data_IF_147779485839
#
_entry.id   IF_147779485839
#
_cell.length_a   1.000
_cell.length_b   1.000
_cell.length_c   1.000
_cell.angle_alpha   90.00
_cell.angle_beta   90.00
_cell.angle_gamma   90.00
#
_symmetry.space_group_name_H-M   'P 1'
#
loop_
_entity.id
_entity.type
_entity.pdbx_description
1 polymer ?
#
# COMPACT_ATOMS: atom_id res chain seq x y z
N UNK A 1 -24.99 -12.59 14.72
CA UNK A 1 -23.55 -12.42 15.33
C UNK A 1 -22.77 -12.44 14.26
N UNK A 2 -22.26 -11.01 13.77
CA UNK A 2 -21.29 -10.64 12.75
C UNK A 2 -20.14 -11.26 12.68
N UNK A 3 -19.56 -12.01 11.54
CA UNK A 3 -18.44 -12.48 11.37
C UNK A 3 -17.01 -11.14 11.25
N UNK A 4 -15.93 -11.45 11.61
CA UNK A 4 -14.85 -10.68 11.21
C UNK A 4 -15.32 -10.28 9.76
N UNK A 5 -15.52 -11.14 8.29
CA UNK A 5 -15.64 -11.29 7.46
C UNK A 5 -16.69 -10.28 6.97
N UNK A 6 -18.24 -10.08 8.08
CA UNK A 6 -18.91 -8.55 7.79
C UNK A 6 -18.29 -6.95 8.01
N UNK A 7 -17.46 -7.28 9.03
CA UNK A 7 -16.71 -5.79 9.47
C UNK A 7 -15.77 -5.77 8.69
N UNK A 8 -15.26 -6.51 8.15
CA UNK A 8 -14.20 -6.23 7.29
C UNK A 8 -14.89 -5.40 6.16
N UNK A 9 -15.96 -5.78 5.28
CA UNK A 9 -16.68 -5.59 4.11
C UNK A 9 -17.59 -4.60 4.60
N UNK A 10 -18.15 -3.93 6.08
CA UNK A 10 -19.02 -2.92 6.06
C UNK A 10 -17.59 -1.55 6.43
N UNK A 11 -16.28 -2.01 6.55
CA UNK A 11 -15.06 -1.26 6.95
C UNK A 11 -14.27 -0.54 5.09
N UNK A 12 -14.35 -1.79 4.42
CA UNK A 12 -13.65 -1.40 3.20
C UNK A 12 -14.40 -0.66 2.19
N UNK A 13 -16.76 -0.74 2.91
CA UNK A 13 -17.09 -0.03 1.67
C UNK A 13 -17.51 1.29 2.49
N UNK A 14 -17.12 1.61 3.70
CA UNK A 14 -16.88 3.19 4.31
C UNK A 14 -15.76 3.85 3.54
N UNK A 15 -14.54 2.86 3.83
CA UNK A 15 -12.76 3.51 3.29
C UNK A 15 -13.38 4.12 1.99
N UNK A 16 -14.14 3.03 0.85
CA UNK A 16 -14.20 3.39 -0.20
C UNK A 16 -15.51 3.85 -0.77
N UNK A 17 -16.16 4.89 -0.11
CA UNK A 17 -17.61 5.28 -0.55
C UNK A 17 -17.29 6.30 0.44
N UNK A 18 -16.90 6.83 2.06
CA UNK A 18 -17.19 7.98 2.24
C UNK A 18 -15.65 8.47 2.37
N UNK A 19 -14.99 7.93 2.08
CA UNK A 19 -12.98 8.32 2.35
C UNK A 19 -12.95 8.63 0.82
N UNK A 20 -13.05 7.69 -0.18
CA UNK A 20 -12.42 7.92 -1.78
C UNK A 20 -10.89 7.50 -1.69
N UNK A 21 -10.83 6.35 -0.69
CA UNK A 21 -9.54 6.27 -0.53
C UNK A 21 -9.31 4.92 -1.85
N UNK A 22 -7.86 4.89 -2.39
CA UNK A 22 -7.57 4.08 -3.61
C UNK A 22 -7.78 2.95 -3.63
N UNK A 23 -7.99 2.33 -4.92
CA UNK A 23 -8.40 1.06 -4.87
C UNK A 23 -6.98 -0.34 -4.22
N UNK A 24 -6.06 0.40 -4.45
CA UNK A 24 -4.80 -0.18 -4.04
C UNK A 24 -4.58 -0.61 -2.31
N UNK A 25 -5.25 1.10 -2.19
CA UNK A 25 -5.07 1.38 -0.70
C UNK A 25 -6.02 0.04 0.34
N UNK A 26 -7.34 0.30 -0.63
CA UNK A 26 -8.73 -0.83 0.00
C UNK A 26 -7.98 -2.16 -0.22
N UNK A 27 -7.47 -2.50 -0.99
CA UNK A 27 -6.99 -4.18 -1.23
C UNK A 27 -5.82 -4.47 -0.01
N UNK A 28 -5.05 -3.41 -0.30
CA UNK A 28 -4.27 -3.43 0.87
C UNK A 28 -4.14 -3.65 2.62
N UNK A 29 -5.48 -2.92 2.55
CA UNK A 29 -6.13 -3.49 4.01
C UNK A 29 -7.27 -4.08 4.26
N UNK A 30 -7.96 -4.83 3.32
CA UNK A 30 -8.67 -5.79 3.11
C UNK A 30 -7.51 -6.93 3.68
N UNK A 31 -6.21 -7.01 2.93
CA UNK A 31 -5.52 -8.23 2.84
C UNK A 31 -5.12 -8.36 4.59
N UNK A 32 -4.47 -7.15 4.82
CA UNK A 32 -3.98 -7.46 6.55
C UNK A 32 -5.39 -7.79 7.22
N UNK A 33 -6.14 -7.37 7.23
CA UNK A 33 -7.34 -7.30 7.72
C UNK A 33 -8.09 -8.88 8.06
N UNK A 34 -7.80 -9.57 6.65
CA UNK A 34 -8.22 -10.94 6.84
C UNK A 34 -7.41 -11.52 7.50
N UNK A 35 -5.89 -11.80 6.74
CA UNK A 35 -4.96 -11.81 7.82
C UNK A 35 -4.75 -11.69 9.34
N UNK A 36 -5.47 -10.58 9.27
CA UNK A 36 -5.54 -10.88 11.39
C UNK A 36 -7.05 -11.51 11.84
N UNK A 37 -7.89 -11.40 10.99
CA UNK A 37 -8.76 -12.46 11.27
C UNK A 37 -8.72 -13.64 11.36
N UNK A 38 -8.10 -14.55 10.11
CA UNK A 38 -7.58 -15.26 10.13
C UNK A 38 -6.72 -15.89 11.39
N UNK A 39 -5.76 -15.10 12.28
CA UNK A 39 -4.73 -15.36 12.71
C UNK A 39 -5.53 -15.51 14.62
N UNK A 40 -6.87 -14.56 14.66
CA UNK A 40 -8.00 -14.70 15.59
C UNK A 40 -8.30 -15.70 15.77
N UNK A 41 -9.18 -16.23 14.71
CA UNK A 41 -9.53 -17.26 14.97
C UNK A 41 -8.87 -18.36 15.02
N UNK A 42 -7.74 -18.69 14.59
CA UNK A 42 -7.06 -20.22 14.96
C UNK A 42 -6.58 -19.79 16.50
N UNK A 43 -6.51 -18.61 17.25
CA UNK A 43 -6.33 -18.30 18.55
C UNK A 43 -7.95 -18.45 19.30
N UNK A 44 -8.70 -18.35 18.66
CA UNK A 44 -9.84 -18.71 19.40
C UNK A 44 -10.98 -17.99 19.97
N UNK A 45 -10.77 -16.43 19.12
CA UNK A 45 -11.64 -15.73 19.26
C UNK A 45 -12.32 -15.01 18.16
N UNK A 46 -13.38 -15.57 18.46
CA UNK A 46 -14.59 -15.56 17.29
C UNK A 46 -15.47 -14.11 17.31
N UNK A 47 -15.27 -13.34 18.25
CA UNK A 47 -16.03 -12.11 18.24
C UNK A 47 -14.93 -10.75 18.41
N UNK A 48 -15.66 -9.57 17.61
CA UNK A 48 -14.21 -8.69 17.35
C UNK A 48 -15.00 -7.94 19.17
N UNK A 49 -16.01 -7.93 19.98
CA UNK A 49 -15.84 -7.25 21.35
C UNK A 49 -14.91 -8.71 22.02
N UNK A 50 -14.81 -9.48 21.79
CA UNK A 50 -13.83 -10.07 22.49
C UNK A 50 -11.55 -10.31 22.38
N UNK A 51 -12.20 -9.19 21.61
CA UNK A 51 -10.43 -8.87 21.18
C UNK A 51 -9.74 -7.70 21.78
N UNK A 52 -9.03 -8.45 22.50
CA UNK A 52 -7.88 -7.68 23.51
C UNK A 52 -7.07 -6.80 23.09
N UNK A 53 -6.02 -5.87 23.98
CA UNK A 53 -4.59 -5.73 23.36
C UNK A 53 -3.46 -6.83 23.04
N UNK A 54 -3.84 -7.89 23.96
CA UNK A 54 -3.08 -8.53 24.22
C UNK A 54 -2.90 -9.71 22.83
N UNK A 55 -4.38 -10.23 22.26
CA UNK A 55 -4.34 -10.47 21.11
C UNK A 55 -3.68 -9.61 19.37
N UNK A 56 -3.98 -8.10 19.37
CA UNK A 56 -3.41 -7.31 18.86
C UNK A 56 -2.00 -7.52 18.92
N UNK A 57 -0.92 -7.55 20.14
CA UNK A 57 0.20 -7.66 20.14
C UNK A 57 0.82 -9.01 19.73
N UNK A 58 0.35 -10.15 20.20
CA UNK A 58 0.70 -11.28 19.55
C UNK A 58 0.29 -11.64 18.16
N UNK A 59 -0.46 -10.86 17.70
CA UNK A 59 -0.48 -11.00 15.98
C UNK A 59 1.08 -10.25 15.47
N UNK A 60 0.97 -8.90 16.04
CA UNK A 60 2.64 -8.44 16.04
C UNK A 60 3.94 -8.98 15.97
N UNK A 61 3.72 -10.18 16.91
CA UNK A 61 4.65 -10.79 17.22
C UNK A 61 4.72 -12.70 16.14
N UNK A 62 3.54 -13.00 16.28
CA UNK A 62 3.58 -13.76 15.02
C UNK A 62 3.93 -13.34 13.80
N UNK A 63 3.44 -11.88 13.12
CA UNK A 63 3.88 -11.38 11.89
C UNK A 63 5.60 -10.95 11.96
N UNK A 64 6.44 -10.99 12.85
CA UNK A 64 7.76 -10.43 13.20
C UNK A 64 8.50 -12.32 12.73
N UNK A 65 7.63 -13.14 13.58
CA UNK A 65 8.44 -14.88 13.98
C UNK A 65 8.52 -15.23 12.44
N UNK A 66 7.50 -14.81 11.52
CA UNK A 66 7.12 -14.94 10.39
C UNK A 66 8.02 -14.36 9.18
N UNK A 67 9.28 -13.84 9.42
CA UNK A 67 9.78 -12.80 8.85
C UNK A 67 9.59 -11.55 8.04
N UNK A 68 8.21 -11.16 8.72
CA UNK A 68 7.99 -10.01 7.90
C UNK A 68 8.56 -8.78 8.24
N UNK A 69 8.47 -8.23 7.47
CA UNK A 69 9.71 -6.82 7.63
C UNK A 69 8.81 -5.84 8.59
N UNK A 70 9.84 -5.01 9.49
CA UNK A 70 9.13 -4.06 10.37
C UNK A 70 8.02 -2.98 9.67
N UNK A 71 8.59 -2.77 7.94
CA UNK A 71 7.71 -1.92 7.35
C UNK A 71 6.17 -2.68 7.00
N UNK A 72 5.95 -3.96 6.95
CA UNK A 72 5.03 -4.78 6.60
C UNK A 72 4.41 -4.94 7.89
N UNK A 73 4.43 -5.38 9.01
CA UNK A 73 4.28 -4.87 10.19
C UNK A 73 3.57 -3.62 10.86
N UNK A 74 4.18 -2.42 10.54
CA UNK A 74 3.56 -1.31 10.27
C UNK A 74 2.22 -1.21 9.78
N UNK A 75 2.54 -0.98 8.67
CA UNK A 75 1.35 -0.97 7.72
C UNK A 75 0.15 -1.67 8.22
N UNK A 76 0.21 -3.28 8.09
CA UNK A 76 -0.51 -4.03 9.28
C UNK A 76 -1.20 -3.76 10.29
N UNK A 77 -0.63 -2.61 10.58
CA UNK A 77 -1.08 -2.48 12.33
C UNK A 77 -1.92 -1.31 11.92
N UNK A 78 -1.42 -0.38 10.99
CA UNK A 78 -1.81 1.13 10.67
C UNK A 78 -3.53 0.45 9.86
N UNK A 79 -3.95 -0.41 9.02
CA UNK A 79 -5.09 -0.96 8.88
C UNK A 79 -5.61 -1.31 10.11
N UNK A 80 -5.16 -2.14 11.05
CA UNK A 80 -5.83 -2.72 12.23
C UNK A 80 -6.98 -1.43 13.44
N UNK A 81 -5.42 -0.56 13.25
CA UNK A 81 -5.85 0.93 14.12
C UNK A 81 -6.90 1.62 13.66
N UNK A 82 -7.06 1.64 12.06
CA UNK A 82 -8.43 2.23 11.43
C UNK A 82 -9.62 1.61 11.28
N UNK A 83 -9.61 0.06 11.47
CA UNK A 83 -10.71 -0.60 11.13
C UNK A 83 -11.34 -0.39 12.70
N UNK A 84 -10.50 -1.08 14.08
CA UNK A 84 -10.99 -0.61 14.96
C UNK A 84 -11.90 0.30 15.60
N UNK A 85 -10.89 1.49 15.43
CA UNK A 85 -11.36 2.81 15.31
C UNK A 85 -12.87 2.99 14.85
N UNK A 86 -13.22 2.81 13.28
CA UNK A 86 -14.25 1.85 12.86
C UNK A 86 -15.26 1.61 13.16
N UNK A 87 -15.12 0.38 13.63
CA UNK A 87 -15.70 -0.42 15.01
C UNK A 87 -16.62 -0.06 15.82
N UNK A 88 -15.66 1.01 16.40
CA UNK A 88 -16.08 1.52 17.96
C UNK A 88 -16.85 3.13 17.47
N UNK A 89 -16.72 3.78 16.43
CA UNK A 89 -17.15 4.60 15.98
C UNK A 89 -18.51 4.14 15.51
N UNK A 90 -19.16 3.06 14.59
CA UNK A 90 -19.93 2.40 14.25
C UNK A 90 -20.80 1.96 15.50
N UNK A 91 -20.64 2.17 16.84
CA UNK A 91 -20.73 1.12 17.92
C UNK A 91 -20.41 -0.62 17.56
N UNK A 92 -20.09 -1.11 16.95
CA UNK A 92 -19.81 -2.23 16.73
C UNK A 92 -19.25 -2.67 17.75
N UNK A 93 -18.24 -2.20 18.84
CA UNK A 93 -17.66 -2.34 19.69
C UNK A 93 -17.64 -1.33 20.51
N UNK A 94 -17.34 -1.22 21.94
CA UNK A 94 -17.06 -0.35 23.11
C UNK A 94 -15.90 -0.13 23.08
N UNK A 95 -14.70 -0.24 22.90
CA UNK A 95 -13.50 0.03 23.12
C UNK A 95 -12.69 -0.36 21.88
N UNK A 96 -11.68 0.52 21.72
CA UNK A 96 -10.51 -0.11 20.52
C UNK A 96 -9.44 -0.71 21.44
N UNK A 97 -9.36 -1.66 21.27
CA UNK A 97 -8.15 -2.85 21.38
C UNK A 97 -6.36 -1.99 21.09
N UNK A 98 -6.12 -1.76 20.13
CA UNK A 98 -5.35 -0.67 19.76
C UNK A 98 -4.89 0.71 20.33
N UNK A 99 -5.34 0.94 20.78
CA UNK A 99 -5.29 2.38 21.60
C UNK A 99 -4.19 2.61 21.88
N UNK A 100 -3.60 1.37 23.03
CA UNK A 100 -2.47 1.64 23.60
C UNK A 100 -1.32 0.68 22.97
N UNK A 101 -1.56 0.01 21.37
CA UNK A 101 -0.32 -0.54 20.85
C UNK A 101 0.62 0.48 20.28
N UNK A 102 1.60 0.25 21.08
CA UNK A 102 3.20 0.81 20.06
C UNK A 102 3.12 0.37 18.90
N UNK A 103 3.28 1.32 17.93
CA UNK A 103 3.86 0.98 16.60
C UNK A 103 5.42 0.88 16.51
N UNK A 104 5.89 0.09 15.93
CA UNK A 104 7.57 -0.10 16.46
C UNK A 104 8.35 0.71 15.14
N UNK A 105 9.37 1.38 16.06
CA UNK A 105 9.95 2.20 15.15
C UNK A 105 10.47 1.83 13.80
N UNK A 106 10.41 2.27 12.24
CA UNK A 106 11.10 1.95 11.32
C UNK A 106 12.09 2.91 11.37
N UNK A 107 13.19 2.30 11.16
CA UNK A 107 14.50 3.72 10.45
C UNK A 107 13.93 3.39 9.39
N UNK A 108 14.16 5.09 9.07
CA UNK A 108 13.98 5.61 7.57
C UNK A 108 15.43 5.06 7.11
N UNK A 109 15.58 4.49 6.27
CA UNK A 109 16.59 3.61 5.37
C UNK A 109 16.63 4.84 4.19
N UNK A 110 17.31 5.93 3.97
CA UNK A 110 17.44 6.74 2.28
C UNK A 110 17.75 5.63 1.62
N UNK A 111 16.36 5.80 0.08
CA UNK A 111 16.49 4.88 -0.67
C UNK A 111 17.81 4.99 -1.17
N UNK A 112 18.85 3.72 -2.12
CA UNK A 112 19.30 3.98 -2.56
C UNK A 112 19.35 4.66 -3.91
N UNK A 113 20.29 5.57 -4.75
CA UNK A 113 20.11 5.90 -5.62
C UNK A 113 21.20 5.16 -6.83
N UNK A 114 20.61 5.28 -8.11
CA UNK A 114 21.32 5.03 -9.18
C UNK A 114 22.12 6.03 -9.69
N UNK A 115 23.36 5.73 -9.31
CA UNK A 115 24.55 6.54 -9.84
C UNK A 115 24.31 7.03 -11.35
N UNK A 116 24.90 7.73 -11.97
CA UNK A 116 24.98 8.16 -13.63
C UNK A 116 25.23 7.44 -14.55
N UNK A 117 26.47 6.22 -14.40
CA UNK A 117 27.17 4.57 -14.86
C UNK A 117 25.93 4.41 -14.63
N UNK A 118 25.17 3.76 -13.85
CA UNK A 118 24.13 2.60 -13.84
C UNK A 118 23.26 3.09 -14.60
N UNK A 119 22.75 4.26 -14.83
CA UNK A 119 21.55 4.46 -15.43
C UNK A 119 21.93 4.87 -16.79
N UNK A 120 22.98 5.48 -17.37
CA UNK A 120 23.77 5.20 -18.70
C UNK A 120 24.08 3.62 -19.31
N UNK A 121 24.49 2.94 -18.34
CA UNK A 121 24.36 1.25 -18.54
C UNK A 121 22.99 0.97 -18.66
N UNK A 122 21.60 1.17 -18.32
CA UNK A 122 20.33 0.74 -18.34
C UNK A 122 19.68 1.21 -19.87
N UNK A 123 20.40 2.51 -20.13
CA UNK A 123 19.99 3.33 -21.03
C UNK A 123 20.78 2.36 -22.37
N UNK A 124 21.79 2.15 -22.09
CA UNK A 124 22.38 1.40 -23.48
C UNK A 124 21.84 0.22 -23.80
N UNK A 125 21.52 -0.66 -22.82
CA UNK A 125 21.61 -2.10 -22.58
C UNK A 125 19.90 -2.04 -23.66
N UNK A 126 18.95 -1.07 -23.90
CA UNK A 126 18.06 -1.35 -24.35
C UNK A 126 18.53 -0.95 -26.22
N UNK A 127 20.27 -1.04 -26.82
CA UNK A 127 19.98 -1.68 -27.90
C UNK A 127 19.32 -2.23 -28.29
N UNK A 128 19.12 -2.34 -29.74
CA UNK A 128 18.57 -3.34 -30.39
C UNK A 128 17.48 -2.48 -32.02
N UNK A 129 17.00 -3.45 -32.87
CA UNK A 129 16.14 -2.78 -33.94
C UNK A 129 14.92 -3.45 -33.55
N UNK A 130 14.31 -2.72 -33.76
CA UNK A 130 12.35 -3.12 -33.92
C UNK A 130 12.05 -1.83 -32.28
N UNK A 131 10.54 -2.26 -32.40
CA UNK A 131 9.98 -1.72 -31.56
C UNK A 131 9.83 -1.85 -30.13
N UNK A 132 10.14 -2.64 -29.64
CA UNK A 132 10.57 -3.38 -28.35
C UNK A 132 11.73 -2.37 -27.99
N UNK A 133 13.11 -2.32 -28.40
CA UNK A 133 14.11 -1.60 -28.00
C UNK A 133 13.81 0.25 -28.28
N UNK A 134 13.36 0.61 -29.14
CA UNK A 134 12.85 1.74 -29.52
C UNK A 134 12.07 2.24 -28.03
N UNK A 135 10.92 1.64 -27.61
CA UNK A 135 9.68 2.00 -26.80
C UNK A 135 10.87 1.74 -25.21
N UNK A 136 11.63 0.92 -24.62
CA UNK A 136 12.16 1.01 -23.53
C UNK A 136 13.45 1.67 -23.41
N UNK A 137 13.87 2.02 -24.46
CA UNK A 137 14.53 3.34 -24.35
C UNK A 137 14.06 4.62 -24.00
N UNK A 138 12.65 4.99 -24.56
CA UNK A 138 11.79 5.97 -24.60
C UNK A 138 11.51 5.95 -23.18
N UNK A 139 10.85 4.92 -22.56
CA UNK A 139 10.45 4.82 -21.26
C UNK A 139 11.69 5.16 -20.35
N UNK A 140 13.15 4.52 -20.57
CA UNK A 140 14.18 4.73 -19.44
C UNK A 140 14.22 6.26 -19.40
N UNK A 141 14.43 7.21 -20.84
CA UNK A 141 14.85 8.54 -21.32
C UNK A 141 13.88 9.29 -20.35
N UNK A 142 12.31 8.96 -20.29
CA UNK A 142 11.40 9.68 -19.84
C UNK A 142 11.58 9.64 -18.17
N UNK A 143 11.78 8.80 -17.64
CA UNK A 143 11.72 8.20 -16.37
C UNK A 143 13.17 9.01 -15.95
N UNK A 144 14.12 9.27 -16.98
CA UNK A 144 15.32 10.45 -16.01
C UNK A 144 15.26 11.19 -16.45
N UNK A 145 14.29 11.93 -17.30
CA UNK A 145 14.57 12.98 -17.62
C UNK A 145 13.17 13.87 -16.78
N UNK A 146 11.91 13.29 -16.60
CA UNK A 146 11.35 14.05 -16.05
C UNK A 146 10.44 13.34 -14.67
N UNK A 147 11.15 12.35 -14.14
CA UNK A 147 11.38 11.84 -12.51
C UNK A 147 9.50 11.12 -12.42
N UNK A 148 8.74 11.39 -13.94
CA UNK A 148 7.20 10.89 -13.65
C UNK A 148 7.50 9.19 -13.26
N UNK A 149 6.49 8.95 -11.90
CA UNK A 149 6.06 7.63 -11.79
C UNK A 149 5.95 6.76 -12.71
N UNK A 150 6.19 5.65 -12.20
CA UNK A 150 5.54 4.01 -13.06
C UNK A 150 3.89 4.57 -13.56
N UNK A 151 3.44 4.76 -12.91
CA UNK A 151 1.82 4.75 -12.99
C UNK A 151 1.42 5.67 -13.81
N UNK A 152 2.83 7.02 -13.88
CA UNK A 152 1.91 8.18 -14.40
C UNK A 152 2.73 7.75 -16.30
N UNK A 153 3.93 7.31 -16.40
CA UNK A 153 4.23 6.75 -17.91
C UNK A 153 3.01 5.54 -18.69
N UNK A 154 2.83 4.64 -17.61
CA UNK A 154 2.32 3.93 -18.19
C UNK A 154 0.41 4.06 -18.91
N UNK A 155 0.33 5.07 -18.19
CA UNK A 155 -1.01 6.16 -18.45
C UNK A 155 -0.65 7.47 -19.63
N UNK A 156 0.25 7.56 -19.51
CA UNK A 156 0.36 8.97 -20.75
C UNK A 156 0.13 8.42 -22.26
N UNK A 157 -0.98 9.55 -22.41
CA UNK A 157 -1.32 9.66 -23.81
C UNK A 157 -0.50 10.16 -24.53
N UNK A 158 -0.52 10.56 -25.86
CA UNK A 158 0.14 11.18 -27.43
C UNK A 158 -0.40 12.60 -27.14
N UNK A 159 -1.64 12.64 -26.78
CA UNK A 159 -2.07 14.50 -26.52
C UNK A 159 -1.16 15.13 -25.67
N UNK A 160 -1.13 14.46 -24.39
CA UNK A 160 -0.04 14.74 -23.25
C UNK A 160 1.42 14.98 -23.42
N UNK A 161 1.41 14.91 -24.78
CA UNK A 161 3.60 14.88 -25.08
C UNK A 161 3.23 15.79 -26.37
N UNK A 162 4.65 16.49 -26.30
CA UNK A 162 4.39 17.88 -26.97
C UNK A 162 5.94 17.77 -27.29
N UNK A 163 6.31 17.24 -28.36
CA UNK A 163 7.88 17.01 -28.62
C UNK A 163 8.51 18.25 -29.58
N UNK A 164 7.63 19.19 -30.09
CA UNK A 164 7.45 20.26 -30.25
C UNK A 164 8.11 21.46 -29.64
N UNK A 165 7.60 21.15 -28.20
CA UNK A 165 7.80 22.18 -26.98
C UNK A 165 8.61 21.96 -26.17
N UNK A 166 9.00 20.23 -26.19
CA UNK A 166 10.09 19.45 -25.47
C UNK A 166 9.44 19.40 -24.39
N UNK A 167 7.86 19.17 -24.00
CA UNK A 167 7.02 18.56 -22.66
C UNK A 167 6.20 17.68 -22.72
N UNK A 168 6.23 17.48 -21.44
CA UNK A 168 4.95 16.26 -21.12
C UNK A 168 4.27 16.65 -20.25
N UNK A 169 3.04 16.33 -19.95
CA UNK A 169 1.71 16.64 -19.27
C UNK A 169 1.52 15.40 -18.61
N UNK A 170 1.90 15.62 -16.75
CA UNK A 170 1.57 14.07 -16.38
C UNK A 170 0.40 14.59 -15.38
N UNK A 171 -0.22 13.64 -15.66
CA UNK A 171 -2.24 13.55 -14.64
C UNK A 171 -1.54 12.84 -13.64
N UNK A 172 -1.38 13.74 -12.22
CA UNK A 172 -0.99 13.05 -11.03
C UNK A 172 -2.73 12.52 -10.30
N UNK A 173 -2.64 12.06 -9.20
CA UNK A 173 -3.18 12.16 -7.82
C UNK A 173 -4.03 13.06 -8.04
N UNK A 174 -4.85 14.01 -7.82
CA UNK A 174 -5.79 15.47 -7.72
C UNK A 174 -6.55 15.94 -8.27
N UNK A 175 -6.83 15.19 -9.79
CA UNK A 175 -8.07 15.42 -10.49
C UNK A 175 -9.17 14.32 -10.42
#
# INVERSE_FOLDING_TARGET
>A
MNSFKSYIEEFINYLAVERGLADNTLLAYRRDLVKYSDFLLKKGVKNLTKVDRANVTQFMRDQKERGLSTKSICRSLAAIKVFHRFCVRERMTEQDPTNLVDTPKVWQTVPDGLSTKEVEAMIEATKGKGWQPIRDRAILELFYASGMRVSELVNLKLENVNLQAGYVRCIGKGN
#
